data_IF_859595124919
#
_entry.id   IF_859595124919
#
_cell.length_a   1.000
_cell.length_b   1.000
_cell.length_c   1.000
_cell.angle_alpha   90.00
_cell.angle_beta   90.00
_cell.angle_gamma   90.00
#
_symmetry.space_group_name_H-M   'P 1'
#
loop_
_entity.id
_entity.type
_entity.pdbx_description
1 polymer ?
#
# COMPACT_ATOMS: atom_id res chain seq x y z
N UNK A 1 68.04 18.89 33.43
CA UNK A 1 66.64 18.56 32.91
C UNK A 1 66.82 18.34 31.02
N UNK A 2 65.88 17.26 31.04
CA UNK A 2 65.20 17.17 29.22
C UNK A 2 65.72 15.97 28.50
N UNK A 3 65.17 15.25 29.12
CA UNK A 3 64.92 13.79 28.27
C UNK A 3 63.76 13.06 28.37
N UNK A 4 62.49 14.07 27.93
CA UNK A 4 61.72 13.51 27.96
C UNK A 4 60.71 13.67 26.59
N UNK A 5 61.11 14.72 25.36
CA UNK A 5 60.75 14.83 24.43
C UNK A 5 60.44 13.53 22.90
N UNK A 6 61.56 12.64 23.01
CA UNK A 6 61.58 11.47 21.85
C UNK A 6 60.64 10.49 21.81
N UNK A 7 60.31 10.29 23.00
CA UNK A 7 59.20 9.15 23.37
C UNK A 7 58.02 9.40 23.35
N UNK A 8 57.59 10.71 23.07
CA UNK A 8 56.12 10.99 22.98
C UNK A 8 55.99 11.36 21.68
N UNK A 9 56.88 11.42 20.56
CA UNK A 9 56.90 12.13 19.10
C UNK A 9 56.65 10.28 18.13
N UNK A 10 57.61 9.15 18.49
CA UNK A 10 57.37 8.28 18.11
C UNK A 10 55.90 7.76 18.02
N UNK A 11 55.44 7.46 19.33
CA UNK A 11 53.99 7.25 19.95
C UNK A 11 53.09 7.98 19.15
N UNK A 12 53.04 9.24 18.79
CA UNK A 12 52.15 10.06 18.15
C UNK A 12 52.10 9.81 16.90
N UNK A 13 53.67 9.83 16.25
CA UNK A 13 53.62 9.14 14.81
C UNK A 13 52.88 8.03 14.57
N UNK A 14 53.16 6.93 15.11
CA UNK A 14 52.57 5.11 15.25
C UNK A 14 51.25 5.55 15.73
N UNK A 15 50.35 6.01 16.34
CA UNK A 15 48.93 6.37 16.60
C UNK A 15 48.07 7.05 15.11
N UNK A 16 48.87 7.45 14.81
CA UNK A 16 48.88 8.39 13.28
C UNK A 16 48.65 7.74 12.45
N UNK A 17 49.17 6.40 12.36
CA UNK A 17 49.28 5.90 11.19
C UNK A 17 48.82 4.49 11.42
N UNK A 18 48.58 4.11 12.78
CA UNK A 18 47.02 3.10 13.13
C UNK A 18 45.81 3.57 13.05
N UNK A 19 45.74 4.89 12.83
CA UNK A 19 44.37 5.60 12.69
C UNK A 19 44.34 6.08 11.57
N UNK A 20 44.94 6.14 10.43
CA UNK A 20 44.78 6.45 9.27
C UNK A 20 44.57 4.80 8.55
N UNK A 21 45.44 3.75 8.96
CA UNK A 21 45.17 2.35 8.37
C UNK A 21 43.59 2.05 9.02
N UNK A 22 43.04 2.32 9.90
CA UNK A 22 42.00 1.95 10.52
C UNK A 22 40.68 2.93 9.34
N UNK A 23 41.32 4.23 9.29
CA UNK A 23 39.95 5.18 7.94
C UNK A 23 39.92 3.93 6.91
N UNK A 24 41.01 3.81 6.37
CA UNK A 24 41.81 3.43 5.11
C UNK A 24 40.49 2.15 4.96
N UNK A 25 40.65 0.73 6.24
CA UNK A 25 39.75 -0.23 6.53
C UNK A 25 37.89 0.29 6.63
N UNK A 26 37.47 1.37 7.17
CA UNK A 26 36.50 2.05 7.41
C UNK A 26 35.65 2.39 5.83
N UNK A 27 36.63 3.04 5.24
CA UNK A 27 36.42 3.74 3.45
C UNK A 27 36.57 2.05 3.31
N UNK A 28 36.66 1.25 2.89
CA UNK A 28 37.17 -0.07 2.03
C UNK A 28 35.67 -0.99 2.26
N UNK A 29 35.56 -0.82 3.43
CA UNK A 29 34.32 -1.31 3.90
C UNK A 29 33.42 -1.24 3.74
N UNK A 30 32.69 0.70 3.81
CA UNK A 30 31.82 1.19 3.43
C UNK A 30 31.46 1.12 2.12
N UNK A 31 32.35 1.26 1.42
CA UNK A 31 32.54 1.17 -0.47
C UNK A 31 32.04 -0.32 -0.46
N UNK A 32 32.50 -1.33 0.11
CA UNK A 32 31.68 -3.26 0.30
C UNK A 32 30.47 -2.84 0.28
N UNK A 33 30.38 -2.62 1.73
CA UNK A 33 28.32 -2.32 2.47
C UNK A 33 27.83 -1.94 0.99
N UNK A 34 28.40 -1.05 0.39
CA UNK A 34 27.33 -0.27 -0.19
C UNK A 34 27.25 -0.80 -1.86
N UNK A 35 28.04 -1.76 -2.18
CA UNK A 35 28.63 -2.14 -3.61
C UNK A 35 27.46 -3.56 -3.18
N UNK A 36 27.40 -4.06 -1.69
CA UNK A 36 26.25 -5.64 -2.12
C UNK A 36 24.80 -4.84 -1.84
N UNK A 37 24.48 -3.99 -1.50
CA UNK A 37 23.48 -3.69 -1.29
C UNK A 37 22.59 -3.17 -2.87
N UNK A 38 24.11 -2.05 -3.60
CA UNK A 38 23.43 -1.54 -5.27
C UNK A 38 23.19 -2.54 -6.20
N UNK A 39 24.16 -3.87 -5.53
CA UNK A 39 23.63 -5.01 -6.58
C UNK A 39 22.86 -5.66 -6.30
N UNK A 40 22.36 -5.82 -5.72
CA UNK A 40 21.09 -6.65 -4.59
C UNK A 40 19.56 -5.28 -4.83
N UNK A 41 19.83 -4.73 -4.86
CA UNK A 41 18.67 -3.08 -4.51
C UNK A 41 18.86 -2.31 -5.82
N UNK A 42 18.67 -2.24 -7.03
CA UNK A 42 18.45 -1.50 -8.12
C UNK A 42 16.97 -1.25 -8.22
N UNK A 43 16.54 -0.18 -8.90
CA UNK A 43 15.40 0.54 -8.94
C UNK A 43 14.23 -0.50 -9.72
N UNK A 44 14.55 -1.55 -10.33
CA UNK A 44 13.82 -2.62 -10.64
C UNK A 44 13.26 -3.97 -9.46
N UNK A 45 13.98 -3.80 -8.91
CA UNK A 45 13.72 -4.32 -7.24
C UNK A 45 12.54 -3.96 -7.00
N UNK A 46 13.07 -2.64 -6.57
CA UNK A 46 12.01 -1.75 -6.14
C UNK A 46 10.32 -1.98 -6.65
N UNK A 47 10.76 -1.26 -8.19
CA UNK A 47 9.48 -1.10 -9.40
C UNK A 47 8.67 -2.97 -9.19
N UNK A 48 9.48 -3.85 -8.96
CA UNK A 48 9.33 -5.34 -8.71
C UNK A 48 8.52 -5.81 -7.34
N UNK A 49 8.46 -4.80 -6.47
CA UNK A 49 7.86 -4.86 -5.01
C UNK A 49 6.32 -4.00 -5.35
N UNK A 50 6.40 -2.91 -6.24
CA UNK A 50 5.11 -2.14 -6.44
C UNK A 50 4.26 -2.94 -7.82
N UNK A 51 4.77 -3.34 -8.46
CA UNK A 51 4.27 -4.24 -9.33
C UNK A 51 3.40 -5.69 -9.23
N UNK A 52 4.29 -6.21 -8.04
CA UNK A 52 3.81 -7.41 -7.52
C UNK A 52 2.68 -7.22 -6.60
N UNK A 53 2.52 -6.20 -5.45
CA UNK A 53 1.51 -5.11 -5.07
C UNK A 53 -0.08 -5.70 -5.97
N UNK A 54 0.44 -4.71 -7.03
CA UNK A 54 -0.65 -4.32 -7.96
C UNK A 54 -1.08 -5.66 -8.78
N UNK A 55 -0.22 -6.63 -9.23
CA UNK A 55 -0.21 -7.73 -9.87
C UNK A 55 -1.75 -8.77 -8.94
N UNK A 56 -1.44 -8.26 -7.51
CA UNK A 56 -1.78 -9.69 -6.24
C UNK A 56 -3.20 -8.35 -6.28
N UNK A 57 -3.62 -7.43 -6.15
CA UNK A 57 -4.19 -6.52 -5.45
C UNK A 57 -5.84 -6.15 -6.49
N UNK A 58 -4.79 -6.02 -8.00
CA UNK A 58 -5.78 -5.69 -9.10
C UNK A 58 -7.18 -7.11 -9.40
N UNK A 59 -6.68 -8.00 -9.77
CA UNK A 59 -7.80 -8.85 -9.67
C UNK A 59 -8.84 -9.25 -8.80
N UNK A 60 -8.63 -8.52 -7.02
CA UNK A 60 -9.33 -8.83 -6.41
C UNK A 60 -10.71 -7.73 -6.11
N UNK A 61 -9.77 -6.43 -7.11
CA UNK A 61 -10.39 -5.43 -7.13
C UNK A 61 -11.57 -4.52 -8.43
N UNK A 62 -11.16 -5.76 -8.96
CA UNK A 62 -12.05 -5.78 -10.53
C UNK A 62 -13.04 -7.34 -9.60
N UNK A 63 -13.23 -7.92 -9.29
CA UNK A 63 -13.55 -8.97 -8.63
C UNK A 63 -14.97 -8.31 -7.65
N UNK A 64 -14.58 -7.52 -6.72
CA UNK A 64 -15.21 -7.02 -5.94
C UNK A 64 -15.90 -5.78 -6.76
N UNK A 65 -15.52 -5.14 -7.76
CA UNK A 65 -16.48 -4.39 -8.56
C UNK A 65 -17.61 -5.06 -9.18
N UNK A 66 -17.15 -5.81 -9.67
CA UNK A 66 -18.33 -7.38 -10.81
C UNK A 66 -19.02 -7.28 -9.81
N UNK A 67 -18.98 -8.42 -8.42
CA UNK A 67 -20.16 -8.19 -7.22
C UNK A 67 -20.87 -6.80 -6.99
N UNK A 68 -20.43 -5.94 -6.65
CA UNK A 68 -20.43 -4.88 -7.00
C UNK A 68 -21.94 -4.11 -7.31
N UNK A 69 -21.27 -4.30 -9.23
CA UNK A 69 -22.29 -4.18 -10.52
C UNK A 69 -23.37 -4.97 -10.34
N UNK A 70 -23.25 -6.44 -10.07
CA UNK A 70 -24.27 -7.24 -10.22
C UNK A 70 -25.36 -7.36 -8.82
N UNK A 71 -25.05 -6.60 -8.35
CA UNK A 71 -25.83 -6.33 -6.68
C UNK A 71 -26.72 -5.22 -7.18
N UNK A 72 -26.10 -3.75 -7.73
CA UNK A 72 -27.01 -3.04 -8.36
C UNK A 72 -27.14 -3.26 -9.43
N UNK A 73 -27.44 -4.15 -10.54
CA UNK A 73 -28.19 -4.70 -11.45
C UNK A 73 -29.44 -5.37 -10.21
N UNK A 74 -29.19 -6.30 -9.36
CA UNK A 74 -30.14 -6.52 -8.82
C UNK A 74 -30.68 -5.61 -8.08
N UNK A 75 -30.47 -4.86 -7.57
CA UNK A 75 -31.31 -3.64 -7.11
C UNK A 75 -32.09 -3.02 -8.07
N UNK A 76 -31.56 -2.44 -8.54
CA UNK A 76 -32.37 -2.07 -9.67
C UNK A 76 -33.68 -2.94 -10.43
N UNK A 77 -33.31 -3.84 -11.02
CA UNK A 77 -34.26 -4.86 -11.40
C UNK A 77 -35.72 -5.02 -10.40
N UNK A 78 -35.14 -5.61 -8.82
CA UNK A 78 -36.12 -5.79 -7.99
C UNK A 78 -37.06 -4.21 -7.97
N UNK A 79 -36.36 -3.37 -8.45
CA UNK A 79 -37.39 -2.26 -8.31
C UNK A 79 -38.23 -1.70 -9.58
N UNK A 80 -38.00 -2.21 -10.91
CA UNK A 80 -38.31 -1.92 -11.92
C UNK A 80 -37.43 -0.36 -12.43
N UNK A 81 -36.21 -0.13 -12.69
CA UNK A 81 -35.57 0.92 -12.72
C UNK A 81 -34.50 0.76 -13.68
N UNK A 82 -34.62 -0.49 -14.51
CA UNK A 82 -33.72 -0.83 -15.24
C UNK A 82 -33.43 -0.18 -16.57
N UNK A 83 -34.40 0.58 -16.72
CA UNK A 83 -34.43 1.92 -17.82
C UNK A 83 -34.58 3.16 -17.69
N UNK A 84 -34.26 3.77 -16.12
CA UNK A 84 -34.35 4.61 -15.64
C UNK A 84 -33.20 5.67 -15.98
N UNK A 85 -33.15 6.89 -16.21
CA UNK A 85 -31.96 8.08 -15.64
C UNK A 85 -31.15 8.02 -14.35
N UNK A 86 -31.55 6.79 -13.40
CA UNK A 86 -31.05 6.34 -12.13
C UNK A 86 -30.67 5.75 -12.10
N UNK A 87 -30.79 4.37 -13.46
CA UNK A 87 -29.83 3.46 -13.41
C UNK A 87 -27.97 4.09 -14.20
N UNK A 88 -28.37 4.67 -15.13
CA UNK A 88 -26.98 5.81 -15.56
C UNK A 88 -26.16 6.38 -14.39
N UNK A 89 -27.15 7.50 -13.02
CA UNK A 89 -26.25 7.75 -12.48
C UNK A 89 -25.95 6.87 -11.04
N UNK A 90 -26.46 5.49 -10.78
CA UNK A 90 -25.92 4.58 -9.81
C UNK A 90 -24.78 4.07 -10.14
N UNK A 91 -24.58 3.90 -11.89
CA UNK A 91 -23.63 2.96 -12.21
C UNK A 91 -22.26 3.97 -12.66
N UNK A 92 -22.79 5.50 -12.48
CA UNK A 92 -21.71 5.98 -12.50
C UNK A 92 -21.38 6.40 -11.46
N UNK A 93 -21.62 6.53 -10.14
CA UNK A 93 -21.30 6.65 -8.62
C UNK A 93 -20.44 5.17 -8.27
N UNK A 94 -20.99 4.09 -8.95
CA UNK A 94 -20.30 3.12 -8.49
C UNK A 94 -19.14 2.89 -9.17
N UNK A 95 -18.57 3.48 -10.92
CA UNK A 95 -17.86 3.78 -11.31
C UNK A 95 -16.89 4.50 -10.47
N UNK A 96 -17.39 5.93 -10.11
CA UNK A 96 -16.38 7.24 -9.58
C UNK A 96 -15.62 6.48 -8.21
N UNK A 97 -16.54 5.19 -7.25
CA UNK A 97 -16.12 4.49 -6.40
C UNK A 97 -14.99 3.53 -6.68
N UNK A 98 -14.99 3.13 -8.01
CA UNK A 98 -13.58 2.38 -8.24
C UNK A 98 -12.21 2.72 -8.80
N UNK A 99 -12.94 4.05 -9.64
CA UNK A 99 -11.61 4.67 -10.15
C UNK A 99 -11.09 5.16 -8.72
N UNK A 100 -11.68 5.37 -7.71
CA UNK A 100 -11.14 5.85 -6.61
C UNK A 100 -10.41 4.76 -5.34
N UNK A 101 -11.12 3.74 -5.59
CA UNK A 101 -10.40 2.52 -4.77
C UNK A 101 -9.24 2.18 -5.90
N UNK A 102 -9.23 2.38 -7.11
CA UNK A 102 -8.06 2.02 -7.70
C UNK A 102 -6.85 3.17 -7.51
N UNK A 103 -6.98 3.85 -7.40
CA UNK A 103 -6.00 4.95 -6.36
C UNK A 103 -5.92 4.59 -5.61
N UNK A 104 -6.71 4.32 -4.33
CA UNK A 104 -6.13 3.91 -3.30
C UNK A 104 -5.19 2.57 -3.14
N UNK A 105 -5.58 1.24 -4.11
CA UNK A 105 -4.30 0.30 -4.07
C UNK A 105 -3.07 0.75 -4.91
N UNK A 106 -3.27 1.88 -6.49
CA UNK A 106 -1.51 2.32 -6.38
C UNK A 106 -0.76 2.99 -5.57
N UNK A 107 -1.41 3.71 -4.51
CA UNK A 107 -0.96 3.94 -2.95
C UNK A 107 -0.11 3.25 -2.21
N UNK A 108 -1.10 2.21 -2.30
CA UNK A 108 -0.52 1.51 -1.53
C UNK A 108 0.49 0.51 -1.85
N UNK A 109 0.76 0.05 -3.39
CA UNK A 109 1.58 -0.18 -4.19
C UNK A 109 3.07 0.90 -4.14
N UNK A 110 2.90 2.32 -3.84
CA UNK A 110 3.85 2.93 -4.02
C UNK A 110 4.65 2.78 -2.53
N UNK A 111 3.51 2.27 -1.62
CA UNK A 111 4.19 2.24 -0.02
C UNK A 111 5.18 0.94 0.09
N UNK A 112 4.46 -0.10 -0.45
CA UNK A 112 5.31 -1.23 -0.94
C UNK A 112 7.27 -0.91 -1.41
N UNK A 113 7.37 -0.11 -2.10
CA UNK A 113 8.33 0.64 -2.85
C UNK A 113 8.82 1.45 -1.65
N UNK A 114 8.19 2.43 -1.09
CA UNK A 114 8.85 3.26 -0.20
C UNK A 114 9.51 1.88 0.95
N UNK A 115 8.67 1.69 1.83
CA UNK A 115 8.45 0.43 2.76
C UNK A 115 10.08 -0.45 2.55
N UNK A 116 10.40 -0.96 1.21
CA UNK A 116 11.31 -2.32 0.74
C UNK A 116 12.86 -0.60 0.92
N UNK A 117 12.77 0.35 -0.01
CA UNK A 117 13.79 1.56 0.03
C UNK A 117 14.39 1.87 1.38
N UNK A 118 13.29 2.46 2.73
CA UNK A 118 13.62 2.66 4.13
C UNK A 118 13.84 1.47 4.89
N UNK A 119 13.75 0.21 4.53
CA UNK A 119 14.14 -1.24 5.24
C UNK A 119 15.69 -1.29 5.03
N UNK A 120 16.02 -1.15 3.81
CA UNK A 120 17.19 -1.71 3.07
C UNK A 120 18.30 -0.32 3.57
N UNK A 121 17.67 1.07 2.98
CA UNK A 121 18.71 2.20 3.36
C UNK A 121 18.60 1.89 4.96
N UNK A 122 17.96 1.49 5.80
CA UNK A 122 17.75 1.34 7.70
C UNK A 122 19.44 0.42 7.98
N UNK A 123 18.97 -0.78 7.14
CA UNK A 123 20.21 -1.76 7.16
C UNK A 123 21.05 -1.40 7.14
N UNK A 124 21.47 -0.70 6.06
CA UNK A 124 22.85 -0.30 5.26
C UNK A 124 23.34 1.09 6.50
N UNK A 125 22.75 1.41 6.83
CA UNK A 125 23.23 2.84 7.84
C UNK A 125 23.54 2.28 8.73
N UNK A 126 22.54 1.19 9.78
CA UNK A 126 23.43 0.24 10.52
C UNK A 126 24.65 -0.83 10.10
N UNK A 127 24.38 -1.39 9.62
CA UNK A 127 25.84 -1.69 8.96
C UNK A 127 27.41 -0.68 8.93
N UNK A 128 27.08 0.53 8.35
CA UNK A 128 27.98 1.54 8.11
C UNK A 128 28.53 2.19 9.83
N UNK A 129 27.22 2.39 10.87
CA UNK A 129 27.60 2.58 11.97
C UNK A 129 28.26 1.51 12.58
N UNK A 130 28.05 0.39 12.75
CA UNK A 130 29.07 -0.78 13.18
C UNK A 130 30.31 -0.83 12.56
N UNK A 131 30.24 -0.75 11.43
CA UNK A 131 31.76 -0.57 10.67
C UNK A 131 32.56 0.47 11.30
N UNK A 132 31.87 1.71 11.45
CA UNK A 132 32.47 2.74 11.76
C UNK A 132 33.12 2.92 13.23
N UNK A 133 32.22 2.26 14.10
CA UNK A 133 32.28 1.33 15.80
C UNK A 133 33.65 0.82 15.47
N UNK A 134 33.97 -0.29 15.11
CA UNK A 134 34.51 -1.74 15.04
C UNK A 134 35.66 -1.87 14.40
N UNK A 135 35.77 -1.26 13.27
CA UNK A 135 36.63 -0.97 12.27
C UNK A 135 37.16 -2.58 11.18
N UNK A 136 35.60 -3.37 11.55
CA UNK A 136 35.93 -4.39 10.73
C UNK A 136 35.44 -4.84 9.73
N UNK A 137 36.07 -4.33 8.69
CA UNK A 137 35.30 -4.46 7.24
C UNK A 137 35.12 -5.56 6.61
N UNK A 138 35.57 -6.75 6.96
CA UNK A 138 35.07 -8.26 6.65
C UNK A 138 34.02 -8.69 7.38
N UNK A 139 33.32 -8.43 8.19
CA UNK A 139 32.65 -8.36 8.96
C UNK A 139 31.60 -7.77 9.37
N UNK A 140 31.66 -6.65 8.81
CA UNK A 140 30.72 -5.82 8.02
C UNK A 140 30.18 -6.18 6.41
N UNK A 141 31.17 -6.82 5.78
CA UNK A 141 30.57 -7.41 4.56
C UNK A 141 29.88 -8.43 4.21
N UNK A 142 30.38 -9.33 5.56
CA UNK A 142 29.62 -11.06 5.71
C UNK A 142 28.26 -10.50 6.23
N UNK A 143 27.82 -9.32 7.06
CA UNK A 143 26.78 -9.04 7.96
C UNK A 143 25.89 -8.27 6.58
N UNK A 144 26.44 -7.42 5.69
CA UNK A 144 25.70 -7.33 4.47
C UNK A 144 25.20 -8.27 3.59
N UNK A 145 25.72 -9.22 3.19
CA UNK A 145 25.28 -10.29 2.45
C UNK A 145 24.31 -10.74 2.86
N UNK A 146 24.14 -11.11 4.76
CA UNK A 146 23.08 -11.85 4.99
C UNK A 146 21.95 -11.23 5.21
N UNK A 147 22.13 -9.79 5.58
CA UNK A 147 21.02 -8.86 5.44
C UNK A 147 20.19 -8.86 3.97
N UNK A 148 21.12 -8.55 3.14
CA UNK A 148 20.66 -8.57 1.73
C UNK A 148 20.03 -9.88 1.13
N UNK A 149 20.64 -10.74 1.35
CA UNK A 149 19.82 -12.11 1.09
C UNK A 149 18.38 -12.50 1.85
N UNK A 150 18.61 -11.66 2.73
CA UNK A 150 16.81 -11.43 3.94
C UNK A 150 16.16 -10.64 3.29
N UNK A 151 16.53 -9.44 2.99
CA UNK A 151 15.68 -8.27 2.35
C UNK A 151 14.87 -8.93 0.85
N UNK A 152 16.00 -9.30 0.39
CA UNK A 152 15.69 -9.67 -0.90
C UNK A 152 14.35 -10.94 -0.87
N UNK A 153 14.21 -11.48 0.12
CA UNK A 153 12.89 -12.54 0.03
C UNK A 153 11.89 -11.66 -0.47
N UNK A 154 10.91 -12.49 -1.30
CA UNK A 154 9.44 -11.78 -1.26
C UNK A 154 8.73 -12.10 -0.19
N UNK A 155 7.54 -11.03 0.54
CA UNK A 155 6.86 -11.00 1.25
C UNK A 155 5.61 -11.15 0.55
N UNK A 156 4.72 -12.20 1.69
CA UNK A 156 3.55 -12.25 1.11
C UNK A 156 2.64 -10.94 1.39
N UNK A 157 1.52 -10.66 0.46
CA UNK A 157 0.56 -9.34 0.63
C UNK A 157 -0.81 -10.64 1.32
N UNK A 158 -0.94 -9.10 2.23
CA UNK A 158 -2.57 -9.45 2.93
C UNK A 158 -3.08 -8.81 2.23
N UNK A 159 -4.46 -9.48 1.56
CA UNK A 159 -5.74 -9.42 0.92
C UNK A 159 -6.50 -8.16 0.66
N UNK A 160 -6.61 -7.29 0.01
CA UNK A 160 -7.82 -5.56 0.16
C UNK A 160 -8.81 -6.32 0.80
N UNK A 161 -9.09 -5.58 2.28
CA UNK A 161 -10.20 -4.98 2.12
C UNK A 161 -11.45 -4.98 1.25
N UNK A 162 -12.90 -4.89 2.15
CA UNK A 162 -14.13 -4.65 1.06
C UNK A 162 -14.23 -3.70 1.04
N UNK A 163 -13.71 -2.90 -0.68
CA UNK A 163 -13.61 -1.97 -0.81
C UNK A 163 -14.65 -1.04 -1.39
N UNK A 164 -16.14 -1.89 -2.07
CA UNK A 164 -17.27 -1.50 -2.21
C UNK A 164 -18.14 -1.61 -1.34
N UNK A 165 -18.00 -2.28 0.53
CA UNK A 165 -18.92 -2.85 1.40
C UNK A 165 -19.90 -1.42 1.77
N UNK A 166 -19.83 -0.38 1.49
CA UNK A 166 -20.48 1.00 1.91
C UNK A 166 -21.14 1.25 0.55
N UNK A 167 -20.70 1.02 -0.56
CA UNK A 167 -21.77 1.57 -1.75
C UNK A 167 -22.92 0.65 -1.72
N UNK A 168 -22.41 -1.00 -1.43
CA UNK A 168 -23.62 -1.72 -1.56
C UNK A 168 -25.01 -1.77 -0.06
N UNK A 169 -24.27 -1.31 0.97
CA UNK A 169 -24.86 -1.02 2.08
C UNK A 169 -25.88 0.33 1.70
N UNK A 170 -25.39 1.28 1.32
CA UNK A 170 -25.85 2.28 1.15
C UNK A 170 -27.53 2.02 0.00
N UNK A 171 -26.98 1.01 -1.18
CA UNK A 171 -28.01 0.63 -1.66
C UNK A 171 -28.69 -0.06 -0.71
N UNK A 172 -28.98 -1.20 0.01
CA UNK A 172 -29.29 -2.26 0.59
C UNK A 172 -30.46 -1.13 1.69
N UNK A 173 -29.71 0.12 2.48
CA UNK A 173 -30.19 0.97 3.54
C UNK A 173 -31.73 1.53 2.70
N UNK A 174 -31.61 2.41 1.35
CA UNK A 174 -32.39 3.28 0.64
C UNK A 174 -33.34 2.35 -0.12
N UNK A 175 -32.56 0.89 -0.01
CA UNK A 175 -33.96 0.36 -0.39
C UNK A 175 -35.22 -0.02 0.54
N UNK A 176 -34.42 -0.17 1.68
CA UNK A 176 -35.44 -0.88 2.73
C UNK A 176 -36.46 0.45 3.12
N UNK A 177 -35.51 1.52 3.45
CA UNK A 177 -36.69 3.12 3.64
C UNK A 177 -37.43 3.63 2.86
N UNK A 178 -37.53 3.25 1.31
CA UNK A 178 -38.36 3.36 0.32
C UNK A 178 -39.74 2.50 0.50
N UNK A 179 -39.12 1.50 0.41
CA UNK A 179 -40.24 -0.24 0.71
C UNK A 179 -40.68 0.27 2.13
N UNK A 180 -40.27 0.91 3.32
CA UNK A 180 -40.87 1.14 4.52
C UNK A 180 -41.94 2.62 4.52
N UNK A 181 -41.72 3.11 3.51
CA UNK A 181 -42.57 4.59 3.32
C UNK A 181 -43.62 4.35 2.08
N UNK A 182 -43.68 3.52 1.01
CA UNK A 182 -44.34 2.81 0.30
C UNK A 182 -45.64 1.94 1.03
N UNK A 183 -44.87 1.21 2.22
CA UNK A 183 -45.99 0.36 2.92
C UNK A 183 -46.44 0.58 4.22
N UNK A 184 -45.83 1.50 4.29
CA UNK A 184 -46.47 2.63 5.72
C UNK A 184 -47.27 4.03 5.55
N UNK A 185 -47.92 3.40 3.98
CA UNK A 185 -48.92 4.95 3.09
C UNK A 185 -47.97 6.00 4.09
N UNK A 186 -46.95 6.55 3.60
CA UNK A 186 -46.20 7.94 4.24
C UNK A 186 -46.31 8.06 5.75
N UNK A 187 -46.57 6.83 6.66
CA UNK A 187 -46.26 7.64 7.84
C UNK A 187 -45.49 7.30 8.62
N UNK A 188 -43.92 6.81 7.72
CA UNK A 188 -42.47 7.11 7.57
C UNK A 188 -42.09 7.32 6.16
N UNK A 189 -41.22 8.52 7.10
CA UNK A 189 -40.47 9.30 5.40
C UNK A 189 -39.31 8.46 5.33
N UNK A 190 -38.95 8.22 4.61
CA UNK A 190 -37.11 8.06 4.37
C UNK A 190 -36.66 9.15 4.43
N UNK A 191 -35.40 9.36 4.45
CA UNK A 191 -34.48 10.30 5.25
C UNK A 191 -34.32 10.84 3.95
N UNK A 192 -34.05 10.28 2.61
CA UNK A 192 -34.02 10.92 1.28
C UNK A 192 -35.09 10.20 0.38
N UNK A 193 -36.17 10.44 -0.07
CA UNK A 193 -37.02 10.01 -0.83
C UNK A 193 -36.51 9.91 -2.11
N UNK A 194 -35.99 8.79 -2.77
CA UNK A 194 -35.67 9.10 -4.40
C UNK A 194 -36.46 8.51 -5.03
N UNK A 195 -37.97 7.73 -4.72
CA UNK A 195 -38.68 7.49 -5.31
C UNK A 195 -38.59 6.35 -6.17
N UNK A 196 -37.39 5.57 -5.60
CA UNK A 196 -36.43 4.53 -6.66
C UNK A 196 -36.67 3.33 -5.76
N UNK A 197 -36.91 2.87 -4.95
CA UNK A 197 -37.55 0.96 -4.50
C UNK A 197 -38.76 1.18 -3.71
N UNK A 198 -39.45 2.17 -3.93
CA UNK A 198 -40.97 2.01 -3.77
C UNK A 198 -42.17 1.50 -4.86
N UNK A 199 -42.69 0.12 -4.62
CA UNK A 199 -43.45 -0.17 -5.84
C UNK A 199 -44.06 0.52 -6.52
N UNK A 200 -44.07 0.53 -8.23
CA UNK A 200 -44.88 1.25 -9.22
C UNK A 200 -46.69 1.19 -8.31
N UNK A 201 -47.27 1.89 -7.94
CA UNK A 201 -48.59 1.88 -7.71
C UNK A 201 -49.13 1.79 -9.37
N UNK A 202 -49.71 0.73 -9.64
CA UNK A 202 -50.44 0.48 -10.51
C UNK A 202 -51.79 1.61 -10.83
N UNK A 203 -51.79 2.20 -12.14
CA UNK A 203 -52.85 3.32 -12.32
C UNK A 203 -54.34 2.28 -12.10
N UNK A 204 -55.24 2.58 -10.62
CA UNK A 204 -56.58 1.98 -10.91
C UNK A 204 -56.83 1.62 -11.98
N UNK A 205 -57.43 0.77 -12.15
CA UNK A 205 -57.76 0.61 -13.34
C UNK A 205 -59.42 0.64 -12.97
N UNK A 206 -59.57 1.95 -13.34
CA UNK A 206 -60.79 1.56 -13.23
C UNK A 206 -61.84 1.14 -14.40
N UNK A 207 -62.22 -0.06 -14.07
CA UNK A 207 -63.11 -0.88 -14.88
C UNK A 207 -64.63 -0.91 -14.56
N UNK A 208 -65.81 -0.60 -15.27
CA UNK A 208 -66.29 0.70 -15.78
C UNK A 208 -67.52 0.50 -15.03
#
# INVERSE_FOLDING_TARGET
MGKKGGGANREAQQARADEQERQARVRAGTTRVDDIFKQNFGDDFFKGRREGYLAFANPQLEDQYGKAREELVYSLDRSGLTDSSVRAQKFGDLQQTYDQRRREVADQALGHETQARNAIEGARSNLITSLNATGDAEGAANSAISRASALSQPTPYSPIGQMFAEFTSTLGQQAAEERAQYLSNNAYRARFDTGLFAPRRDPVVNRP
#
